data_IF_932880577507
#
_entry.id   IF_932880577507
#
_cell.length_a   1.000
_cell.length_b   1.000
_cell.length_c   1.000
_cell.angle_alpha   90.00
_cell.angle_beta   90.00
_cell.angle_gamma   90.00
#
_symmetry.space_group_name_H-M   'P 1'
#
loop_
_entity.id
_entity.type
_entity.pdbx_description
1 polymer ?
#
# COMPACT_ATOMS: atom_id res chain seq x y z
N UNK A 1 -14.27 12.02 -16.75
CA UNK A 1 -12.77 12.01 -16.55
C UNK A 1 -12.48 12.13 -15.47
N UNK A 2 -10.86 11.85 -14.74
CA UNK A 2 -10.41 12.30 -13.83
C UNK A 2 -9.51 13.87 -13.92
N UNK A 3 -10.38 14.46 -13.48
CA UNK A 3 -9.19 16.00 -13.42
C UNK A 3 -8.69 16.29 -11.59
N UNK A 4 -7.02 16.10 -11.69
CA UNK A 4 -6.80 17.25 -10.20
C UNK A 4 -5.84 18.10 -10.74
N UNK A 5 -6.78 18.76 -9.66
CA UNK A 5 -5.61 20.18 -9.51
C UNK A 5 -4.97 20.11 -8.69
N UNK A 6 -3.69 20.88 -9.04
CA UNK A 6 -2.64 20.98 -7.59
C UNK A 6 -2.11 22.33 -7.80
N UNK A 7 -1.04 22.81 -7.04
CA UNK A 7 -0.28 23.82 -7.13
C UNK A 7 0.81 24.03 -7.76
N UNK A 8 1.63 22.79 -8.53
CA UNK A 8 1.81 22.50 -9.66
C UNK A 8 1.56 22.44 -10.98
N UNK A 9 0.53 22.37 -11.05
CA UNK A 9 -1.06 22.56 -12.44
C UNK A 9 -2.02 21.18 -12.25
N UNK A 10 -2.41 20.95 -13.81
CA UNK A 10 -3.94 20.23 -13.68
C UNK A 10 -3.29 19.23 -14.64
N UNK A 11 -3.67 18.03 -13.81
CA UNK A 11 -3.49 16.18 -14.27
C UNK A 11 -4.54 16.04 -14.74
N UNK A 12 -4.89 15.65 -16.18
CA UNK A 12 -6.29 14.67 -16.78
C UNK A 12 -5.97 13.41 -17.15
N UNK A 13 -6.94 12.42 -16.86
CA UNK A 13 -6.59 11.05 -17.22
C UNK A 13 -7.89 10.56 -17.15
N UNK A 14 -7.70 9.36 -17.71
CA UNK A 14 -9.06 8.35 -17.91
C UNK A 14 -9.45 7.51 -17.33
N UNK A 15 -8.39 7.27 -16.13
CA UNK A 15 -8.56 6.26 -15.44
C UNK A 15 -7.31 7.11 -13.96
N UNK A 16 -7.99 6.98 -13.12
CA UNK A 16 -7.61 7.29 -11.54
C UNK A 16 -6.56 6.55 -11.41
N UNK A 17 -6.04 5.29 -11.43
CA UNK A 17 -4.86 4.69 -11.16
C UNK A 17 -3.84 5.36 -12.29
N UNK A 18 -4.19 5.76 -13.33
CA UNK A 18 -2.77 6.46 -13.79
C UNK A 18 -2.15 7.82 -13.07
N UNK A 19 -3.56 8.53 -12.23
CA UNK A 19 -3.24 9.42 -12.03
C UNK A 19 -2.57 10.11 -10.92
N UNK A 20 -3.24 8.71 -9.83
CA UNK A 20 -2.13 8.17 -9.02
C UNK A 20 -0.54 7.79 -8.65
N UNK A 21 -0.49 7.35 -9.82
CA UNK A 21 0.90 6.86 -10.51
C UNK A 21 1.61 7.90 -10.48
N UNK A 22 1.30 8.96 -11.49
CA UNK A 22 1.83 10.39 -11.56
C UNK A 22 2.08 10.96 -10.31
N UNK A 23 1.22 11.23 -9.38
CA UNK A 23 1.26 12.11 -8.26
C UNK A 23 1.92 11.73 -6.88
N UNK A 24 2.11 10.07 -7.40
CA UNK A 24 2.84 9.23 -6.51
C UNK A 24 1.92 9.01 -5.17
N UNK A 25 0.56 9.00 -5.16
CA UNK A 25 -0.59 9.03 -4.18
C UNK A 25 -1.61 8.52 -4.62
N UNK A 26 -2.51 8.35 -3.39
CA UNK A 26 -3.34 7.22 -3.19
C UNK A 26 -5.00 8.02 -2.89
N UNK A 27 -5.42 8.84 -3.83
CA UNK A 27 -6.31 9.54 -3.98
C UNK A 27 -7.57 8.13 -4.27
N UNK A 28 -8.79 8.49 -3.69
CA UNK A 28 -9.93 7.86 -3.49
C UNK A 28 -10.95 8.12 -4.37
N UNK A 29 -11.91 7.85 -5.09
CA UNK A 29 -12.93 8.09 -6.11
C UNK A 29 -13.84 9.21 -5.31
N UNK A 30 -14.02 8.75 -4.09
CA UNK A 30 -14.83 8.97 -2.50
C UNK A 30 -14.63 10.59 -2.60
N UNK A 31 -12.78 10.73 -2.58
CA UNK A 31 -12.40 12.30 -2.08
C UNK A 31 -12.64 13.18 -3.13
N UNK A 32 -12.70 12.66 -4.32
CA UNK A 32 -13.24 13.42 -5.50
C UNK A 32 -14.67 14.05 -5.84
N UNK A 33 -14.98 15.10 -6.14
CA UNK A 33 -16.07 15.96 -5.93
C UNK A 33 -16.45 15.67 -7.74
N UNK A 34 -18.24 15.31 -7.63
CA UNK A 34 -18.35 15.16 -9.27
C UNK A 34 -18.88 16.56 -10.11
N UNK A 35 -18.13 16.88 -10.90
CA UNK A 35 -18.73 18.25 -11.70
C UNK A 35 -19.59 17.83 -12.89
N UNK A 36 -20.33 17.27 -12.95
CA UNK A 36 -21.31 17.03 -13.97
C UNK A 36 -20.81 15.22 -14.40
N UNK A 37 -20.42 15.42 -15.77
CA UNK A 37 -19.80 13.89 -16.34
C UNK A 37 -18.04 13.76 -15.51
N UNK A 38 -17.24 14.99 -15.26
CA UNK A 38 -16.12 14.78 -14.70
C UNK A 38 -16.05 14.82 -13.04
N UNK A 39 -14.73 13.89 -12.35
CA UNK A 39 -15.02 13.78 -11.10
C UNK A 39 -13.47 14.49 -10.99
N UNK A 40 -13.35 15.84 -10.09
CA UNK A 40 -12.51 16.80 -9.68
C UNK A 40 -12.24 17.09 -8.00
N UNK A 41 -10.65 16.98 -8.01
CA UNK A 41 -10.21 17.48 -6.59
C UNK A 41 -9.10 18.40 -6.73
N UNK A 42 -9.53 19.06 -6.20
CA UNK A 42 -7.92 20.16 -5.88
C UNK A 42 -7.76 19.22 -4.52
N UNK A 43 -6.12 19.51 -4.36
CA UNK A 43 -5.15 19.10 -3.64
C UNK A 43 -4.00 20.57 -3.44
N UNK A 44 -4.42 20.71 -1.92
CA UNK A 44 -2.81 21.59 -1.57
C UNK A 44 -1.78 21.06 -1.58
N UNK A 45 -0.90 21.91 -1.46
CA UNK A 45 0.33 21.48 -1.10
C UNK A 45 0.60 20.73 0.11
N UNK A 46 -0.04 20.79 1.22
CA UNK A 46 -0.19 20.18 2.39
C UNK A 46 -1.13 18.92 2.35
N UNK A 47 -2.39 19.07 1.38
CA UNK A 47 -2.89 17.53 0.95
C UNK A 47 -2.80 16.09 -0.19
N UNK A 48 -1.38 17.33 -0.67
CA UNK A 48 -0.45 16.17 -1.56
C UNK A 48 0.44 15.49 -0.75
N UNK A 49 1.30 15.94 0.00
CA UNK A 49 2.30 15.56 1.11
C UNK A 49 1.07 14.56 1.75
N UNK A 50 0.62 15.32 2.69
CA UNK A 50 -0.76 13.93 3.52
C UNK A 50 -1.26 12.69 2.56
N UNK A 51 -1.79 12.82 0.98
CA UNK A 51 -2.01 11.76 0.75
C UNK A 51 -0.67 10.78 -0.02
N UNK A 52 0.32 11.41 -0.28
CA UNK A 52 1.60 11.06 -0.22
C UNK A 52 2.31 10.33 0.74
N UNK A 53 2.15 10.69 2.00
CA UNK A 53 2.72 9.93 3.39
C UNK A 53 1.52 8.66 3.68
N UNK A 54 0.03 8.93 3.15
CA UNK A 54 -0.74 7.99 3.73
C UNK A 54 -0.03 7.30 2.53
N UNK A 55 -0.18 7.29 0.98
CA UNK A 55 0.86 6.05 0.11
C UNK A 55 1.72 5.33 0.40
N UNK A 56 2.57 5.98 1.13
CA UNK A 56 3.77 5.71 1.83
C UNK A 56 3.55 4.98 3.04
N UNK A 57 3.14 4.93 3.72
CA UNK A 57 2.34 4.12 4.68
C UNK A 57 1.69 2.84 4.69
N UNK A 58 0.81 2.78 3.70
CA UNK A 58 0.01 1.99 2.97
C UNK A 58 1.05 0.99 2.21
N UNK A 59 2.27 1.61 1.57
CA UNK A 59 3.22 0.44 1.03
C UNK A 59 4.34 0.32 2.05
N UNK A 60 4.43 0.82 3.13
CA UNK A 60 5.21 -0.05 4.31
C UNK A 60 4.60 -1.73 4.17
N UNK A 61 5.34 -2.13 4.07
CA UNK A 61 4.24 -3.93 3.40
C UNK A 61 4.26 -5.02 4.83
N UNK A 62 2.57 -4.81 5.42
CA UNK A 62 2.73 -6.04 6.46
C UNK A 62 3.23 -6.89 6.55
N UNK A 63 4.02 -7.54 5.21
CA UNK A 63 4.94 -8.22 4.47
C UNK A 63 6.59 -7.97 5.48
N UNK A 64 6.46 -6.54 6.30
CA UNK A 64 7.69 -6.48 6.86
C UNK A 64 7.74 -7.16 8.11
N UNK A 65 6.07 -6.28 8.68
CA UNK A 65 5.97 -6.46 9.92
C UNK A 65 5.46 -8.02 10.63
N UNK A 66 5.35 -8.72 8.96
CA UNK A 66 5.24 -10.48 9.20
C UNK A 66 5.97 -11.02 8.95
N UNK A 67 7.18 -10.49 8.71
CA UNK A 67 8.41 -11.45 8.31
C UNK A 67 8.52 -12.76 8.78
N UNK A 68 7.35 -13.46 8.40
CA UNK A 68 7.72 -14.68 8.82
C UNK A 68 8.62 -15.50 9.14
N UNK A 69 9.33 -15.32 10.26
CA UNK A 69 10.68 -15.62 10.45
C UNK A 69 10.79 -17.08 10.62
N UNK A 70 11.60 -17.27 9.32
CA UNK A 70 11.78 -19.40 8.68
C UNK A 70 12.24 -19.73 9.59
N UNK A 71 13.16 -19.09 10.77
CA UNK A 71 13.93 -19.15 12.24
C UNK A 71 13.08 -20.08 12.79
N UNK A 72 11.45 -19.89 13.10
CA UNK A 72 10.53 -20.47 13.79
C UNK A 72 10.22 -21.77 12.79
N UNK A 73 10.24 -21.93 11.63
CA UNK A 73 9.83 -23.37 10.77
C UNK A 73 10.72 -24.26 11.22
N UNK A 74 12.05 -23.72 10.85
CA UNK A 74 13.49 -24.58 11.43
C UNK A 74 13.82 -25.11 12.66
N UNK A 75 13.40 -24.25 13.55
CA UNK A 75 13.21 -24.50 14.65
C UNK A 75 12.46 -25.66 15.45
N UNK A 76 11.05 -25.53 14.72
CA UNK A 76 9.94 -25.57 15.06
C UNK A 76 10.38 -27.88 14.03
N UNK A 77 11.06 -28.28 12.71
CA UNK A 77 11.41 -28.99 12.28
C UNK A 77 12.04 -29.54 13.34
N UNK A 78 13.67 -29.14 13.89
CA UNK A 78 14.64 -29.44 14.52
C UNK A 78 14.56 -30.13 16.42
N UNK A 79 13.04 -29.74 16.55
CA UNK A 79 12.81 -29.97 17.79
C UNK A 79 11.98 -31.67 17.60
N UNK A 80 11.01 -31.49 16.30
CA UNK A 80 10.40 -32.81 15.58
C UNK A 80 11.13 -33.58 14.87
N UNK A 81 12.38 -33.71 14.58
CA UNK A 81 13.52 -34.62 14.76
C UNK A 81 14.20 -35.06 16.14
N UNK A 82 14.37 -34.52 16.88
CA UNK A 82 14.97 -34.78 18.00
C UNK A 82 13.83 -35.82 19.08
N UNK A 83 12.56 -35.17 18.86
CA UNK A 83 11.28 -36.07 19.64
C UNK A 83 11.26 -37.71 18.91
N UNK A 84 11.36 -37.67 17.68
CA UNK A 84 11.72 -38.60 16.71
C UNK A 84 12.54 -39.50 17.05
N UNK A 85 14.14 -39.03 17.17
CA UNK A 85 15.08 -39.41 17.33
C UNK A 85 14.83 -40.63 18.94
N UNK A 86 14.47 -39.31 19.76
CA UNK A 86 14.48 -40.27 21.34
C UNK A 86 13.74 -41.00 21.45
N UNK A 87 12.19 -41.04 20.22
CA UNK A 87 11.09 -42.09 20.39
C UNK A 87 11.79 -43.44 19.67
N UNK A 88 12.50 -43.08 18.78
CA UNK A 88 13.35 -44.56 18.15
C UNK A 88 14.06 -45.17 18.83
N UNK A 89 14.84 -44.43 19.45
CA UNK A 89 16.16 -44.88 20.28
C UNK A 89 15.35 -45.22 21.73
N UNK A 90 13.92 -45.24 22.20
CA UNK A 90 13.55 -45.36 23.18
C UNK A 90 12.72 -47.11 23.31
#
# INVERSE_FOLDING_TARGET
MYIVITPNGVYRNKSLKKINKLLKSNVEELEMKQVGKDKVINLTEIDIDFVQDKARMAAIPIKRLYKSDNSQKYIMYAILLIQFILLVKS
#
